data_IF_409723306107
#
_entry.id   IF_409723306107
#
_cell.length_a   1.000
_cell.length_b   1.000
_cell.length_c   1.000
_cell.angle_alpha   90.00
_cell.angle_beta   90.00
_cell.angle_gamma   90.00
#
_symmetry.space_group_name_H-M   'P 1'
#
loop_
_entity.id
_entity.type
_entity.pdbx_description
1 polymer ?
#
# COMPACT_ATOMS: atom_id res chain seq x y z
N UNK A 1 -19.70 3.92 -10.91
CA UNK A 1 -20.83 4.82 -9.98
C UNK A 1 -20.74 6.12 -10.35
N UNK A 2 -22.57 6.72 -10.21
CA UNK A 2 -22.77 7.92 -10.71
C UNK A 2 -23.30 8.93 -9.79
N UNK A 3 -23.07 10.16 -10.01
CA UNK A 3 -23.58 10.71 -8.50
C UNK A 3 -25.12 11.01 -8.21
N UNK A 4 -25.01 10.17 -6.85
CA UNK A 4 -26.59 9.87 -6.07
C UNK A 4 -26.52 8.24 -6.62
N UNK A 5 -25.85 7.33 -6.85
CA UNK A 5 -26.17 5.91 -6.76
C UNK A 5 -26.32 5.26 -5.67
N UNK A 6 -25.54 5.91 -4.69
CA UNK A 6 -25.20 5.38 -3.52
C UNK A 6 -26.65 5.20 -2.25
N UNK A 7 -27.24 6.60 -2.79
CA UNK A 7 -28.83 6.75 -1.88
C UNK A 7 -29.74 6.28 -2.67
N UNK A 8 -29.67 5.70 -4.41
CA UNK A 8 -30.27 4.62 -4.89
C UNK A 8 -30.00 3.31 -4.36
N UNK A 9 -28.85 2.99 -4.36
CA UNK A 9 -28.90 1.75 -3.81
C UNK A 9 -29.15 1.56 -2.36
N UNK A 10 -29.11 2.62 -1.25
CA UNK A 10 -29.49 2.30 -0.21
C UNK A 10 -31.38 1.96 -0.22
N UNK A 11 -31.94 2.86 -0.97
CA UNK A 11 -33.12 2.47 -1.19
C UNK A 11 -33.46 1.18 -2.10
N UNK A 12 -33.09 0.84 -2.52
CA UNK A 12 -33.10 -0.32 -3.15
C UNK A 12 -33.47 -0.23 -4.95
N UNK A 13 -33.33 0.42 -5.07
CA UNK A 13 -33.36 1.28 -6.27
C UNK A 13 -32.29 0.51 -7.68
N UNK A 14 -31.24 0.24 -7.22
CA UNK A 14 -30.21 -0.37 -8.07
C UNK A 14 -30.07 -1.79 -8.22
N UNK A 15 -29.49 -2.15 -9.16
CA UNK A 15 -28.86 -3.78 -8.79
C UNK A 15 -28.21 -4.03 -7.19
N UNK A 16 -28.38 -5.13 -6.80
CA UNK A 16 -27.86 -5.60 -5.99
C UNK A 16 -26.30 -5.64 -5.75
N UNK A 17 -25.65 -6.70 -4.40
CA UNK A 17 -24.59 -6.03 -4.28
C UNK A 17 -24.28 -7.51 -5.12
N UNK A 18 -24.91 -8.96 -4.86
CA UNK A 18 -24.11 -10.00 -5.64
C UNK A 18 -24.32 -9.57 -7.35
N UNK A 19 -25.15 -9.11 -7.98
CA UNK A 19 -25.57 -8.50 -9.39
C UNK A 19 -24.19 -7.47 -9.80
N UNK A 20 -23.65 -6.71 -8.76
CA UNK A 20 -22.85 -5.78 -8.85
C UNK A 20 -21.57 -6.18 -8.76
N UNK A 21 -21.30 -6.91 -8.33
CA UNK A 21 -20.46 -8.23 -7.94
C UNK A 21 -19.94 -9.21 -9.47
N UNK A 22 -20.89 -9.79 -9.43
CA UNK A 22 -20.88 -10.48 -10.77
C UNK A 22 -20.67 -9.72 -12.44
N UNK A 23 -21.06 -8.40 -12.38
CA UNK A 23 -20.72 -7.44 -13.37
C UNK A 23 -19.29 -7.50 -13.17
N UNK A 24 -18.38 -7.52 -12.60
CA UNK A 24 -16.98 -6.43 -11.99
C UNK A 24 -16.29 -8.09 -12.61
N UNK A 25 -16.82 -9.09 -11.89
CA UNK A 25 -16.42 -10.67 -12.23
C UNK A 25 -16.38 -10.84 -13.68
N UNK A 26 -17.41 -10.71 -14.51
CA UNK A 26 -17.55 -10.96 -15.52
C UNK A 26 -16.69 -9.99 -16.43
N UNK A 27 -16.83 -8.68 -16.42
CA UNK A 27 -15.70 -7.82 -17.47
C UNK A 27 -14.55 -8.34 -16.78
N UNK A 28 -14.24 -8.68 -16.25
CA UNK A 28 -12.49 -9.00 -15.85
C UNK A 28 -12.05 -10.35 -16.29
N UNK A 29 -13.34 -11.49 -16.45
CA UNK A 29 -12.98 -12.42 -17.43
C UNK A 29 -13.29 -12.40 -18.51
N UNK A 30 -13.64 -11.73 -18.99
CA UNK A 30 -14.08 -11.24 -20.41
C UNK A 30 -12.49 -10.51 -20.92
N UNK A 31 -11.94 -9.56 -20.25
CA UNK A 31 -10.87 -8.86 -20.43
C UNK A 31 -9.61 -10.07 -20.68
N UNK A 32 -9.31 -10.76 -19.60
CA UNK A 32 -8.95 -11.66 -19.35
C UNK A 32 -8.57 -12.67 -20.53
N UNK A 33 -9.30 -12.98 -21.06
CA UNK A 33 -8.91 -14.22 -22.27
C UNK A 33 -7.95 -13.74 -23.20
N UNK A 34 -6.50 -14.65 -23.45
CA UNK A 34 -5.83 -14.21 -24.14
C UNK A 34 -4.66 -13.34 -23.72
N UNK A 35 -4.65 -12.98 -22.42
CA UNK A 35 -4.09 -12.16 -21.70
C UNK A 35 -3.29 -12.49 -20.98
N UNK A 36 -1.83 -12.12 -20.64
CA UNK A 36 -0.85 -12.28 -19.75
C UNK A 36 -0.84 -11.93 -18.75
N UNK A 37 -1.35 -10.34 -18.06
CA UNK A 37 -1.85 -9.97 -17.55
C UNK A 37 -3.18 -8.98 -17.46
N UNK A 38 -3.24 -8.80 -16.62
CA UNK A 38 -4.77 -8.11 -16.30
C UNK A 38 -4.25 -7.05 -14.70
N UNK A 39 -4.27 -5.40 -15.35
CA UNK A 39 -4.28 -4.94 -14.02
C UNK A 39 -5.76 -4.39 -14.25
N UNK A 40 -5.90 -4.31 -12.48
CA UNK A 40 -7.65 -3.94 -12.09
C UNK A 40 -7.36 -2.72 -11.00
N UNK A 41 -7.69 -1.74 -11.77
CA UNK A 41 -7.21 -0.47 -10.70
C UNK A 41 -8.75 -0.64 -9.77
N UNK A 42 -8.63 0.06 -8.58
CA UNK A 42 -9.37 0.23 -7.23
C UNK A 42 -9.83 1.70 -7.84
N UNK A 43 -10.72 2.01 -6.89
CA UNK A 43 -11.48 3.46 -6.93
C UNK A 43 -10.99 3.89 -5.60
N UNK A 44 -10.36 4.92 -5.04
CA UNK A 44 -9.90 5.46 -3.69
C UNK A 44 -8.91 4.40 -2.76
N UNK A 45 -9.37 4.46 -1.78
CA UNK A 45 -8.67 3.70 -0.50
C UNK A 45 -9.55 2.52 -0.59
N UNK A 46 -9.22 1.54 0.12
CA UNK A 46 -9.79 0.36 -0.23
C UNK A 46 -11.16 -0.52 0.71
N UNK A 47 -11.79 0.78 1.38
CA UNK A 47 -12.91 0.44 1.65
C UNK A 47 -14.13 0.52 0.54
N UNK A 48 -13.66 1.75 -0.25
CA UNK A 48 -14.44 2.70 -1.19
C UNK A 48 -15.46 1.25 -1.96
N UNK A 49 -16.71 1.70 -1.90
CA UNK A 49 -17.89 1.03 -2.13
C UNK A 49 -18.19 0.19 -0.97
N UNK A 50 -18.15 0.16 0.42
CA UNK A 50 -18.62 -0.65 1.51
C UNK A 50 -20.06 -0.63 1.59
N UNK A 51 -20.46 0.67 1.35
CA UNK A 51 -21.91 1.37 1.44
C UNK A 51 -22.53 0.08 -0.04
N UNK A 52 -22.36 -0.73 -0.64
CA UNK A 52 -22.72 -1.55 -1.45
C UNK A 52 -22.50 -2.57 -1.46
N UNK A 53 -21.58 -2.93 -0.50
CA UNK A 53 -20.90 -4.33 -0.58
C UNK A 53 -19.96 -4.75 -1.33
N UNK A 54 -19.31 -3.69 -2.28
CA UNK A 54 -18.97 -3.67 -3.62
C UNK A 54 -17.06 -2.84 -3.24
N UNK A 55 -16.81 -3.05 -2.20
CA UNK A 55 -15.36 -2.52 -1.64
C UNK A 55 -14.41 -3.55 -2.58
N UNK A 56 -13.22 -2.71 -2.52
CA UNK A 56 -12.20 -3.29 -3.45
C UNK A 56 -11.69 -4.47 -3.26
N UNK A 57 -11.90 -4.95 -1.62
CA UNK A 57 -11.52 -6.21 -1.16
C UNK A 57 -12.83 -7.21 -1.61
N UNK A 58 -13.67 -7.22 -1.74
CA UNK A 58 -15.20 -7.75 -1.88
C UNK A 58 -15.06 -7.87 -4.00
N UNK A 59 -14.54 -6.90 -4.24
CA UNK A 59 -14.17 -6.60 -5.92
C UNK A 59 -13.10 -7.80 -6.22
N UNK A 60 -12.03 -7.40 -5.97
CA UNK A 60 -10.94 -8.73 -5.46
C UNK A 60 -11.37 -9.71 -5.28
N UNK A 61 -11.75 -10.53 -4.25
CA UNK A 61 -12.66 -11.31 -4.14
C UNK A 61 -13.37 -12.22 -5.24
N UNK A 62 -14.50 -11.47 -5.77
CA UNK A 62 -15.60 -11.50 -6.83
C UNK A 62 -14.24 -11.67 -8.00
N UNK A 63 -13.46 -11.27 -8.26
CA UNK A 63 -12.39 -11.27 -9.35
C UNK A 63 -11.14 -12.43 -9.78
N UNK A 64 -11.93 -13.42 -8.73
CA UNK A 64 -10.86 -14.77 -8.66
C UNK A 64 -10.77 -14.96 -9.86
N UNK A 65 -8.87 -15.51 -10.00
CA UNK A 65 -8.77 -16.45 -10.93
C UNK A 65 -9.44 -17.94 -11.32
N UNK A 66 -10.05 -17.76 -12.61
CA UNK A 66 -10.89 -18.79 -12.80
C UNK A 66 -10.25 -20.23 -12.30
N UNK A 67 -8.73 -20.45 -12.75
CA UNK A 67 -7.99 -22.15 -12.95
C UNK A 67 -7.57 -22.34 -11.10
N UNK A 68 -7.58 -21.21 -10.26
CA UNK A 68 -6.96 -21.68 -8.92
C UNK A 68 -8.12 -20.71 -7.43
N UNK A 69 -9.00 -20.26 -8.19
CA UNK A 69 -9.99 -19.63 -7.62
C UNK A 69 -9.40 -18.69 -6.45
N UNK A 70 -7.80 -17.97 -6.68
CA UNK A 70 -7.05 -17.10 -5.81
C UNK A 70 -8.04 -15.80 -6.44
N UNK A 71 -7.69 -15.11 -5.10
CA UNK A 71 -7.88 -13.57 -5.67
C UNK A 71 -6.57 -13.00 -6.19
N UNK A 72 -6.72 -12.03 -7.05
CA UNK A 72 -5.60 -10.95 -7.70
C UNK A 72 -4.64 -10.59 -6.28
N UNK A 73 -3.27 -10.58 -6.52
CA UNK A 73 -2.73 -10.10 -5.87
C UNK A 73 -2.80 -8.08 -5.69
N UNK A 74 -3.01 -7.71 -4.28
CA UNK A 74 -3.36 -6.50 -3.98
C UNK A 74 -1.91 -5.35 -4.59
N UNK A 75 -1.27 -4.92 -5.07
CA UNK A 75 -0.32 -3.42 -4.58
C UNK A 75 -1.17 -2.31 -4.06
N UNK A 76 -0.50 -1.48 -3.64
CA UNK A 76 -0.86 -0.60 -2.62
C UNK A 76 -0.02 0.38 -3.14
N UNK A 77 -0.53 1.94 -4.05
CA UNK A 77 0.38 3.35 -4.32
C UNK A 77 -0.03 3.89 -2.79
N UNK A 78 1.07 3.63 -2.44
CA UNK A 78 1.05 4.74 -1.13
C UNK A 78 1.64 6.22 -0.97
N UNK A 79 1.63 7.01 -0.01
CA UNK A 79 2.15 8.68 -0.64
C UNK A 79 3.80 8.85 -0.10
N UNK A 80 4.73 10.07 -0.41
CA UNK A 80 5.73 10.16 0.36
C UNK A 80 5.91 10.20 1.69
N UNK A 81 6.81 10.73 1.90
CA UNK A 81 7.73 10.76 3.32
C UNK A 81 7.75 8.96 4.01
N UNK A 82 8.63 9.45 4.94
CA UNK A 82 8.92 8.23 5.70
C UNK A 82 6.81 6.89 6.55
N UNK A 83 7.10 8.32 7.23
CA UNK A 83 5.52 7.68 8.45
C UNK A 83 4.60 7.56 7.74
N UNK A 84 4.27 8.65 7.01
CA UNK A 84 3.27 8.36 5.89
C UNK A 84 2.89 7.44 4.77
N UNK A 85 3.86 7.18 4.21
CA UNK A 85 4.20 5.57 3.53
C UNK A 85 3.81 4.50 4.52
N UNK A 86 4.70 4.42 5.51
CA UNK A 86 4.46 3.21 6.33
C UNK A 86 2.80 3.04 6.88
N UNK A 87 2.70 4.07 7.66
CA UNK A 87 1.28 4.49 8.52
C UNK A 87 0.24 3.76 7.53
N UNK A 88 0.18 4.33 6.08
CA UNK A 88 -0.96 4.77 5.10
C UNK A 88 -0.79 3.00 4.42
N UNK A 89 0.35 2.52 4.27
CA UNK A 89 0.54 0.94 4.00
C UNK A 89 -0.38 0.14 5.09
N UNK A 90 0.50 -0.11 6.49
CA UNK A 90 -0.23 -0.88 7.00
C UNK A 90 -1.67 -0.38 7.12
N UNK A 91 -2.30 0.41 7.48
CA UNK A 91 -3.76 0.42 7.41
C UNK A 91 -4.38 -0.17 6.89
N UNK A 92 -3.86 0.09 5.24
CA UNK A 92 -4.59 -0.12 3.95
C UNK A 92 -4.25 -1.63 3.70
N UNK A 93 -3.33 -2.25 3.98
CA UNK A 93 -2.92 -3.32 3.99
C UNK A 93 -4.00 -4.17 4.99
N UNK A 94 -3.79 -4.09 6.08
CA UNK A 94 -4.65 -4.51 7.01
C UNK A 94 -6.30 -4.88 6.69
N UNK A 95 -6.86 -3.47 6.10
CA UNK A 95 -8.44 -4.06 5.60
C UNK A 95 -8.28 -5.12 4.42
N UNK A 96 -7.47 -5.41 3.79
CA UNK A 96 -7.48 -6.15 2.70
C UNK A 96 -6.78 -7.41 3.44
N UNK A 97 -5.88 -7.69 4.22
CA UNK A 97 -5.45 -8.54 5.16
C UNK A 97 -6.69 -9.46 5.87
N UNK A 98 -7.25 -8.46 6.12
CA UNK A 98 -8.12 -9.02 7.78
C UNK A 98 -9.45 -9.61 6.84
N UNK A 99 -9.87 -9.18 5.09
CA UNK A 99 -11.09 -10.14 4.63
C UNK A 99 -9.61 -10.84 3.45
N UNK A 100 -8.80 -11.65 3.79
CA UNK A 100 -7.73 -12.91 2.92
C UNK A 100 -7.38 -12.31 1.89
N UNK A 101 -7.19 -10.91 1.60
CA UNK A 101 -7.00 -10.59 -0.06
C UNK A 101 -5.81 -10.25 0.69
N UNK A 102 -4.67 -11.11 -0.49
CA UNK A 102 -3.31 -11.20 -0.46
C UNK A 102 -2.59 -9.99 -1.20
N UNK A 103 -2.08 -9.16 0.21
CA UNK A 103 -1.06 -7.89 -0.34
C UNK A 103 0.14 -8.28 -0.56
N UNK A 104 0.82 -7.88 -1.89
CA UNK A 104 1.97 -8.46 -2.27
C UNK A 104 2.49 -6.91 -2.31
N UNK A 105 2.76 -6.07 -1.67
CA UNK A 105 3.19 -4.55 -1.55
C UNK A 105 2.72 -3.37 -1.83
N UNK A 106 3.67 -2.60 -2.25
CA UNK A 106 3.34 -0.96 -2.64
C UNK A 106 4.63 -0.66 -3.32
N UNK A 107 3.82 0.53 -4.31
CA UNK A 107 5.27 1.58 -4.73
C UNK A 107 4.26 2.74 -4.14
N UNK A 108 5.59 3.65 -3.46
CA UNK A 108 5.36 4.91 -2.73
C UNK A 108 5.58 5.81 -3.85
N UNK A 109 4.60 6.86 -4.22
CA UNK A 109 3.99 7.61 -5.68
C UNK A 109 4.68 9.33 -5.32
N UNK A 110 5.27 10.30 -5.88
CA UNK A 110 5.39 11.72 -5.63
C UNK A 110 6.28 11.99 -4.00
N UNK A 111 7.52 11.25 -4.79
CA UNK A 111 8.54 11.29 -3.57
C UNK A 111 9.45 12.59 -4.30
N UNK A 112 9.38 13.64 -3.29
CA UNK A 112 10.84 14.67 -3.71
C UNK A 112 11.89 14.10 -3.97
N UNK A 113 13.02 14.52 -4.92
CA UNK A 113 14.21 14.47 -5.42
C UNK A 113 15.50 14.97 -4.29
N UNK A 114 14.78 15.75 -3.77
CA UNK A 114 15.67 16.95 -2.43
C UNK A 114 14.72 16.94 -1.27
N UNK A 115 15.73 17.61 -0.36
CA UNK A 115 15.89 17.69 0.88
C UNK A 115 15.54 16.38 1.74
N UNK A 116 14.59 16.52 3.14
CA UNK A 116 14.96 15.52 4.22
C UNK A 116 13.73 14.21 3.97
N UNK A 117 13.11 14.71 3.65
CA UNK A 117 12.43 13.50 2.84
C UNK A 117 12.42 13.08 1.01
N UNK A 118 13.67 12.99 0.72
CA UNK A 118 13.68 13.00 -0.72
C UNK A 118 13.56 11.60 -0.59
N UNK A 119 13.42 11.47 -2.03
CA UNK A 119 13.38 9.99 -2.74
C UNK A 119 14.44 8.98 -2.11
N UNK A 120 15.88 9.20 -2.18
CA UNK A 120 16.64 8.50 -1.32
C UNK A 120 16.86 7.67 -0.55
N UNK A 121 16.26 9.20 0.70
CA UNK A 121 16.11 8.99 2.32
C UNK A 121 15.02 8.13 2.40
N UNK A 122 13.90 8.52 1.81
CA UNK A 122 12.27 7.66 1.72
C UNK A 122 12.81 6.05 1.26
N UNK A 123 13.15 5.99 0.35
CA UNK A 123 13.28 4.76 0.15
C UNK A 123 14.17 3.92 0.49
N UNK A 124 15.16 4.45 1.44
CA UNK A 124 16.39 3.44 2.39
C UNK A 124 15.57 3.22 3.37
N UNK A 125 14.41 4.73 4.17
CA UNK A 125 13.98 3.99 5.34
C UNK A 125 12.98 3.22 4.95
N UNK A 126 12.03 3.27 4.36
CA UNK A 126 10.93 2.49 3.81
C UNK A 126 11.39 1.05 3.44
N UNK A 127 12.77 1.04 2.55
CA UNK A 127 12.70 -0.54 2.49
C UNK A 127 12.86 -1.34 3.81
N UNK A 128 13.94 -0.83 4.51
CA UNK A 128 14.40 -1.39 6.07
C UNK A 128 13.27 -1.63 6.11
N UNK A 129 12.38 -0.84 6.71
CA UNK A 129 11.33 -0.94 7.55
C UNK A 129 10.21 -2.57 6.38
N UNK A 130 10.29 -2.44 5.54
CA UNK A 130 9.57 -3.88 4.73
C UNK A 130 10.61 -5.03 4.79
N UNK A 131 11.94 -4.56 5.25
CA UNK A 131 12.47 -6.10 5.23
C UNK A 131 12.59 -6.62 6.62
N UNK A 132 12.46 -5.42 8.11
CA UNK A 132 12.33 -5.85 9.31
C UNK A 132 11.41 -6.62 9.80
N UNK A 133 10.16 -6.01 9.22
CA UNK A 133 8.29 -5.93 9.63
C UNK A 133 7.64 -6.47 8.22
N UNK A 134 7.97 -6.61 7.28
CA UNK A 134 6.87 -7.18 6.22
C UNK A 134 7.69 -8.49 6.00
N UNK A 135 7.90 -9.05 6.11
CA UNK A 135 8.79 -10.61 5.38
C UNK A 135 8.04 -11.21 3.95
N UNK A 136 6.82 -11.12 3.92
CA UNK A 136 5.98 -11.47 3.07
C UNK A 136 5.99 -10.79 2.08
N UNK A 137 6.04 -8.98 2.08
CA UNK A 137 5.80 -8.07 1.48
C UNK A 137 6.81 -7.40 0.68
N UNK A 138 6.79 -6.79 -0.43
CA UNK A 138 7.75 -5.63 -0.76
C UNK A 138 7.42 -4.61 -0.85
N UNK A 139 8.47 -3.27 -0.88
CA UNK A 139 8.88 -1.94 -1.42
C UNK A 139 9.14 -1.79 -2.88
N UNK A 140 7.79 -2.37 -4.19
CA UNK A 140 8.48 -2.71 -5.63
C UNK A 140 9.26 -1.38 -5.94
N UNK A 141 9.02 -0.08 -5.17
CA UNK A 141 9.32 1.37 -6.08
C UNK A 141 8.58 2.81 -5.03
N UNK A 142 9.68 3.91 -5.89
CA UNK A 142 9.47 5.01 -4.97
C UNK A 142 9.68 5.91 -6.10
N UNK A 143 8.68 6.36 -6.85
CA UNK A 143 8.67 7.07 -7.84
C UNK A 143 8.69 8.44 -7.32
N UNK A 144 9.56 9.17 -8.14
CA UNK A 144 9.58 10.51 -7.91
C UNK A 144 8.33 11.50 -8.50
N UNK A 145 8.50 12.51 -7.90
CA UNK A 145 7.61 13.66 -8.04
C UNK A 145 7.94 13.58 -9.66
N UNK A 146 6.93 14.16 -10.32
CA UNK A 146 7.38 14.56 -12.18
C UNK A 146 5.82 15.32 -12.43
N UNK A 147 6.07 16.55 -12.26
CA UNK A 147 5.33 18.03 -12.56
C UNK A 147 4.60 17.28 -14.24
N UNK A 148 5.05 17.55 -15.02
CA UNK A 148 4.56 17.58 -16.48
C UNK A 148 3.91 16.49 -16.36
N UNK A 149 3.39 15.28 -15.59
CA UNK A 149 2.42 14.66 -15.91
C UNK A 149 1.14 14.98 -14.86
N UNK A 150 0.99 15.94 -14.36
CA UNK A 150 0.00 16.72 -13.94
C UNK A 150 -0.89 18.00 -15.25
N UNK A 151 0.11 18.33 -16.20
CA UNK A 151 0.19 19.05 -17.17
C UNK A 151 -1.39 18.51 -17.89
N UNK A 152 -1.50 20.00 -18.37
CA UNK A 152 -2.47 20.00 -20.05
C UNK A 152 -1.44 18.69 -20.91
N UNK A 153 -0.83 18.95 -21.01
CA UNK A 153 0.03 18.44 -22.07
C UNK A 153 1.22 17.25 -21.33
N UNK A 154 0.27 16.29 -20.65
CA UNK A 154 1.04 15.17 -19.70
C UNK A 154 1.04 14.34 -20.79
N UNK A 155 0.07 14.30 -22.09
CA UNK A 155 0.48 12.80 -22.81
C UNK A 155 1.32 13.19 -23.58
N UNK A 156 1.76 14.33 -23.78
CA UNK A 156 3.31 14.62 -24.89
C UNK A 156 4.82 14.30 -23.56
N UNK A 157 4.17 14.20 -22.34
CA UNK A 157 5.38 13.28 -21.50
C UNK A 157 5.11 12.23 -21.22
N UNK A 158 4.64 11.46 -22.02
CA UNK A 158 4.31 9.84 -21.47
C UNK A 158 5.54 8.96 -21.18
N UNK A 159 5.87 9.05 -22.59
CA UNK A 159 7.79 8.30 -22.84
C UNK A 159 8.28 8.57 -21.69
N UNK A 160 8.95 9.86 -21.13
CA UNK A 160 9.75 10.11 -20.45
C UNK A 160 8.97 9.79 -18.74
N UNK A 161 7.95 9.93 -18.84
CA UNK A 161 7.35 9.05 -17.10
C UNK A 161 7.73 7.60 -17.38
N UNK A 162 7.50 7.17 -18.49
CA UNK A 162 6.94 5.27 -18.39
C UNK A 162 9.07 5.07 -18.37
N UNK A 163 9.78 5.97 -18.95
CA UNK A 163 11.34 5.63 -18.43
C UNK A 163 11.68 5.66 -16.59
N UNK A 164 11.32 6.95 -16.75
CA UNK A 164 11.49 7.46 -14.80
C UNK A 164 10.41 6.19 -14.28
N UNK A 165 9.62 5.99 -14.34
CA UNK A 165 8.97 4.90 -13.83
C UNK A 165 9.76 3.31 -14.01
N UNK A 166 9.48 3.07 -14.67
CA UNK A 166 10.63 1.78 -15.26
C UNK A 166 11.99 2.06 -14.37
N UNK A 167 12.39 3.08 -13.82
CA UNK A 167 13.76 3.08 -13.59
C UNK A 167 13.96 3.22 -11.84
N UNK A 168 12.74 3.48 -11.40
CA UNK A 168 12.27 3.25 -10.09
C UNK A 168 11.48 2.42 -9.54
N UNK A 169 10.92 1.44 -10.39
CA UNK A 169 9.93 0.23 -9.79
C UNK A 169 10.15 -0.73 -10.83
N UNK A 170 10.36 -1.72 -9.76
CA UNK A 170 10.34 -3.43 -10.23
C UNK A 170 9.20 -3.74 -10.59
N UNK A 171 8.87 -3.65 -11.57
CA UNK A 171 8.14 -3.77 -12.51
C UNK A 171 7.83 -5.68 -12.69
N UNK A 172 9.31 -5.95 -12.71
CA UNK A 172 8.91 -7.78 -12.91
C UNK A 172 8.38 -8.34 -11.29
N UNK A 173 9.07 -7.92 -10.75
CA UNK A 173 9.30 -8.32 -9.08
C UNK A 173 7.37 -8.27 -9.14
N UNK A 174 6.89 -7.07 -9.74
CA UNK A 174 5.47 -6.77 -9.37
C UNK A 174 4.55 -8.55 -9.79
N UNK A 175 5.03 -8.23 -11.01
CA UNK A 175 4.23 -9.36 -12.02
C UNK A 175 4.47 -10.97 -11.68
N UNK A 176 6.22 -11.28 -10.88
CA UNK A 176 6.30 -12.49 -10.46
C UNK A 176 5.28 -12.56 -9.42
N UNK A 177 5.35 -11.48 -8.18
CA UNK A 177 4.79 -11.60 -6.86
C UNK A 177 2.95 -11.88 -7.22
N UNK A 178 2.84 -11.33 -8.32
CA UNK A 178 1.31 -11.75 -8.62
C UNK A 178 0.88 -13.00 -9.05
N UNK A 179 2.17 -13.25 -9.50
CA UNK A 179 2.04 -15.18 -10.33
C UNK A 179 2.22 -15.98 -8.91
N UNK A 180 2.84 -15.55 -8.20
CA UNK A 180 2.98 -16.70 -6.72
C UNK A 180 1.84 -16.52 -6.28
N UNK A 181 1.21 -15.38 -6.16
CA UNK A 181 -0.34 -15.53 -5.44
C UNK A 181 -1.27 -16.39 -6.25
N UNK A 182 -1.02 -16.70 -7.48
CA UNK A 182 -2.08 -16.95 -8.81
C UNK A 182 -1.68 -18.39 -7.94
N UNK A 183 -0.69 -18.78 -8.04
CA UNK A 183 -0.09 -20.37 -7.92
C UNK A 183 -0.15 -21.07 -6.34
N UNK A 184 -0.27 -20.16 -5.43
CA UNK A 184 -0.73 -20.54 -4.14
C UNK A 184 -2.02 -21.94 -3.92
N UNK A 185 -1.48 -22.74 -3.20
CA UNK A 185 -2.91 -23.87 -3.29
C UNK A 185 -3.78 -22.74 -1.96
N UNK A 186 -4.95 -23.51 -2.70
CA UNK A 186 -6.37 -22.77 -1.59
C UNK A 186 -6.10 -23.35 -0.33
N UNK A 187 -6.18 -22.60 0.26
CA UNK A 187 -5.98 -22.79 1.83
C UNK A 187 -7.72 -22.68 2.68
N UNK A 188 -8.44 -23.94 1.82
CA UNK A 188 -9.66 -23.95 2.79
C UNK A 188 -9.54 -23.91 4.02
N UNK A 189 -10.14 -23.00 5.09
CA UNK A 189 -10.72 -22.70 5.82
C UNK A 189 -9.86 -23.57 7.34
N UNK A 190 -8.46 -23.19 7.53
CA UNK A 190 -7.85 -23.03 8.43
C UNK A 190 -8.48 -21.54 9.41
N UNK A 191 -9.02 -21.69 10.15
CA UNK A 191 -9.50 -20.87 11.36
C UNK A 191 -7.80 -19.99 12.16
N UNK A 192 -7.30 -18.90 11.74
CA UNK A 192 -6.01 -18.89 12.40
C UNK A 192 -6.23 -18.56 13.87
N UNK A 193 -5.20 -19.38 14.37
CA UNK A 193 -5.21 -18.84 16.15
C UNK A 193 -4.74 -17.43 16.24
N UNK A 194 -5.63 -17.08 17.41
CA UNK A 194 -5.20 -15.87 17.89
C UNK A 194 -3.45 -15.40 18.02
N UNK A 195 -3.03 -14.58 17.21
CA UNK A 195 -1.78 -13.86 17.42
C UNK A 195 -1.42 -13.40 18.88
N UNK A 196 -0.76 -14.32 19.43
CA UNK A 196 -0.11 -14.41 20.55
C UNK A 196 0.77 -12.60 20.70
N UNK A 197 0.35 -11.85 21.75
CA UNK A 197 0.64 -10.58 21.87
C UNK A 197 2.25 -11.21 22.61
N UNK A 198 3.31 -10.69 21.56
CA UNK A 198 4.95 -10.67 22.45
C UNK A 198 4.90 -9.87 23.45
N UNK A 199 4.82 -9.70 24.69
CA UNK A 199 5.08 -8.89 25.41
C UNK A 199 6.66 -8.42 25.38
N UNK A 200 6.95 -6.93 24.91
CA UNK A 200 7.67 -6.03 25.07
C UNK A 200 8.24 -6.34 26.68
N UNK A 201 9.68 -6.81 26.99
CA UNK A 201 10.22 -7.07 27.77
C UNK A 201 10.54 -6.03 28.52
N UNK A 202 10.25 -4.76 29.39
CA UNK A 202 10.73 -3.62 30.12
C UNK A 202 12.13 -4.08 30.18
N UNK A 203 13.33 -3.32 29.88
CA UNK A 203 14.54 -3.26 30.29
C UNK A 203 14.29 -2.63 31.33
N UNK A 204 14.75 -2.61 32.62
CA UNK A 204 14.87 -1.95 33.59
C UNK A 204 15.95 -1.80 33.82
N UNK A 205 16.95 -0.90 34.19
CA UNK A 205 18.19 -0.01 34.58
C UNK A 205 17.42 0.93 35.26
N UNK A 206 18.12 1.55 36.63
CA UNK A 206 17.37 2.80 37.14
C UNK A 206 19.41 3.31 36.80
N UNK A 207 19.66 4.24 36.15
CA UNK A 207 20.46 4.93 36.20
C UNK A 207 20.12 5.87 37.24
N UNK A 208 21.75 5.55 38.40
CA UNK A 208 21.54 6.79 39.42
C UNK A 208 21.82 8.52 39.26
N UNK A 209 21.53 9.62 40.05
CA UNK A 209 21.95 10.58 39.73
C UNK A 209 22.95 10.84 40.25
N UNK A 210 24.00 11.55 39.50
CA UNK A 210 24.87 11.89 39.60
C UNK A 210 25.05 13.88 39.13
N UNK A 211 25.40 14.59 40.57
CA UNK A 211 25.26 15.75 40.00
C UNK A 211 26.39 16.10 39.09
N UNK A 212 26.15 16.91 38.22
CA UNK A 212 27.03 17.56 37.26
C UNK A 212 26.50 18.22 36.22
N UNK A 213 26.42 19.69 37.08
CA UNK A 213 25.90 20.72 35.77
C UNK A 213 26.82 21.02 34.40
N UNK A 214 26.31 20.09 33.35
CA UNK A 214 26.38 20.20 32.06
C UNK A 214 25.04 19.87 31.21
N UNK A 215 24.89 20.98 30.50
CA UNK A 215 23.94 20.93 29.64
C UNK A 215 23.92 19.76 28.79
N UNK A 216 23.77 18.39 28.77
CA UNK A 216 23.82 17.26 27.68
C UNK A 216 22.36 16.91 27.39
N UNK A 217 22.35 17.55 26.48
CA UNK A 217 20.99 17.22 25.65
C UNK A 217 20.92 15.43 25.75
N UNK A 218 19.35 15.02 26.11
CA UNK A 218 18.76 13.29 26.12
C UNK A 218 19.20 13.17 24.76
N UNK A 219 19.21 11.84 24.28
CA UNK A 219 19.30 11.54 22.88
C UNK A 219 17.97 11.50 22.28
N UNK A 220 16.73 11.43 22.95
CA UNK A 220 15.76 12.66 21.80
C UNK A 220 15.85 13.77 21.60
N UNK A 221 16.40 14.73 22.75
CA UNK A 221 16.50 15.91 21.75
C UNK A 221 18.02 15.82 21.11
N UNK A 222 18.92 15.33 21.17
CA UNK A 222 19.85 14.89 19.90
C UNK A 222 19.56 14.41 19.11
N UNK A 223 18.83 13.58 18.30
CA UNK A 223 18.38 13.13 17.59
C UNK A 223 17.26 14.13 16.62
N UNK A 224 16.22 14.62 17.84
CA UNK A 224 15.24 16.01 17.48
C UNK A 224 16.44 17.43 16.56
N UNK A 225 17.38 17.69 16.86
CA UNK A 225 18.12 18.32 16.69
C UNK A 225 19.03 18.07 15.65
N UNK A 226 19.38 16.93 15.33
CA UNK A 226 19.86 16.23 14.14
C UNK A 226 19.21 16.30 13.15
N UNK A 227 17.60 15.59 13.17
CA UNK A 227 17.04 15.96 12.11
C UNK A 227 16.39 17.31 11.85
N UNK A 228 16.04 18.23 12.44
CA UNK A 228 15.43 19.85 12.31
C UNK A 228 16.80 20.10 11.57
N UNK A 229 18.08 20.17 11.82
CA UNK A 229 19.23 20.50 11.72
C UNK A 229 19.56 20.09 10.00
N UNK A 230 18.68 18.83 9.62
CA UNK A 230 19.00 18.09 8.16
C UNK A 230 17.21 18.58 7.50
N UNK A 231 16.88 19.68 7.76
CA UNK A 231 15.58 19.71 7.08
C UNK A 231 14.73 19.09 7.64
N UNK A 232 14.24 18.46 8.46
CA UNK A 232 12.97 18.06 8.66
C UNK A 232 11.89 18.73 9.45
N UNK A 233 10.68 18.53 8.87
CA UNK A 233 9.69 19.25 9.25
C UNK A 233 9.02 19.35 10.70
N UNK A 234 8.81 20.60 11.74
CA UNK A 234 8.47 20.16 12.79
C UNK A 234 7.13 18.81 12.66
N UNK A 235 7.00 18.25 13.79
CA UNK A 235 6.13 17.23 14.24
C UNK A 235 5.12 17.99 14.45
N UNK A 236 3.88 17.51 13.90
CA UNK A 236 2.34 18.76 14.55
C UNK A 236 2.09 18.18 15.68
#
# INVERSE_FOLDING_TARGET
YYKGFTRAFLAGETESTPELLDNARNAVNALAKNKRVILIDGVGFPAVGSICGTDNASVARACRYQTTQQPPGVLIVGPSGVGNAVDSFNLNATYFSAQDIPVIGAIFNKLSTDGYYSLDNCRKQVTAYFQQYQPSRKAFGFVPLFPKIAEDDALEHIDEFIQIFSDHVDVNGIVLAAERVRSMPNKTAEKSPPKKRVKLEKSAKPHQAMHGKRNRLTIRQRIEQQAVAAGAAPSA
#
